data_IF_873783438745
#
_entry.id   IF_873783438745
#
_cell.length_a   1.000
_cell.length_b   1.000
_cell.length_c   1.000
_cell.angle_alpha   90.00
_cell.angle_beta   90.00
_cell.angle_gamma   90.00
#
_symmetry.space_group_name_H-M   'P 1'
#
loop_
_entity.id
_entity.type
_entity.pdbx_description
1 polymer ?
#
# COMPACT_ATOMS: atom_id res chain seq x y z
N UNK A 1 -16.05 -5.62 22.03
CA UNK A 1 -15.01 -5.23 21.74
C UNK A 1 -15.10 -4.12 21.19
N UNK A 2 -14.32 -3.05 22.17
CA UNK A 2 -13.86 -1.86 21.71
C UNK A 2 -13.51 -1.40 19.80
N UNK A 3 -12.66 -2.90 19.87
CA UNK A 3 -11.95 -2.31 18.05
C UNK A 3 -13.16 -2.26 16.76
N UNK A 4 -13.99 -3.73 17.17
CA UNK A 4 -15.19 -3.93 16.02
C UNK A 4 -15.87 -2.55 15.81
N UNK A 5 -15.81 -1.87 16.68
CA UNK A 5 -16.59 -0.74 16.63
C UNK A 5 -15.76 0.80 16.47
N UNK A 6 -14.66 1.02 16.03
CA UNK A 6 -14.10 1.99 15.27
C UNK A 6 -13.76 1.39 13.67
N UNK A 7 -14.17 0.11 13.53
CA UNK A 7 -13.84 0.11 11.84
C UNK A 7 -14.47 0.77 11.33
N UNK A 8 -15.87 1.09 11.42
CA UNK A 8 -17.46 1.91 11.02
C UNK A 8 -17.01 3.31 10.50
N UNK A 9 -16.43 4.23 11.68
CA UNK A 9 -16.11 5.32 11.48
C UNK A 9 -15.01 5.84 10.68
N UNK A 10 -13.90 4.64 10.63
CA UNK A 10 -12.69 4.76 9.99
C UNK A 10 -13.17 4.47 8.79
N UNK A 11 -14.10 3.93 8.24
CA UNK A 11 -13.92 3.53 6.78
C UNK A 11 -15.02 4.77 6.12
N UNK A 12 -15.76 5.43 7.16
CA UNK A 12 -16.61 6.78 6.81
C UNK A 12 -15.37 7.72 6.61
N UNK A 13 -14.47 8.16 7.06
CA UNK A 13 -13.29 9.05 7.00
C UNK A 13 -12.56 8.42 5.14
N UNK A 14 -12.47 7.46 4.83
CA UNK A 14 -12.01 6.95 3.89
C UNK A 14 -12.90 6.85 2.66
N UNK A 15 -13.85 6.97 2.51
CA UNK A 15 -14.92 6.69 1.60
C UNK A 15 -15.01 8.13 0.88
N UNK A 16 -15.03 9.34 1.88
CA UNK A 16 -14.92 10.40 1.00
C UNK A 16 -13.54 11.04 0.60
N UNK A 17 -12.80 10.40 0.72
CA UNK A 17 -11.61 10.56 -0.26
C UNK A 17 -11.42 9.57 -1.03
N UNK A 18 -11.85 8.50 -1.64
CA UNK A 18 -12.03 7.56 -2.44
C UNK A 18 -13.19 8.26 -3.52
N UNK A 19 -14.03 8.77 -2.43
CA UNK A 19 -15.39 9.01 -3.88
C UNK A 19 -14.92 10.55 -4.53
N UNK A 20 -14.56 11.36 -3.92
CA UNK A 20 -14.45 13.01 -3.96
C UNK A 20 -12.88 13.06 -4.80
N UNK A 21 -11.70 12.76 -4.27
CA UNK A 21 -10.69 12.74 -5.16
C UNK A 21 -9.82 11.81 -5.85
N UNK A 22 -9.88 10.57 -4.89
CA UNK A 22 -8.21 9.56 -5.56
C UNK A 22 -9.00 8.01 -5.98
N UNK A 23 -8.80 7.42 -6.66
CA UNK A 23 -8.53 6.32 -7.00
C UNK A 23 -7.91 4.73 -5.82
N UNK A 24 -7.32 5.39 -5.17
CA UNK A 24 -6.16 4.56 -4.79
C UNK A 24 -4.98 5.05 -3.57
N UNK A 25 -4.85 5.26 -2.69
CA UNK A 25 -3.77 5.63 -1.37
C UNK A 25 -2.47 4.83 -1.77
N UNK A 26 -1.59 5.83 -1.85
CA UNK A 26 0.25 5.21 -1.93
C UNK A 26 0.38 4.99 -1.00
N UNK A 27 1.28 4.52 -0.39
CA UNK A 27 2.04 4.39 0.94
C UNK A 27 2.98 3.46 0.77
N UNK A 28 4.39 3.57 1.67
CA UNK A 28 5.35 2.16 1.95
C UNK A 28 4.36 1.59 2.29
N UNK A 29 5.08 -0.36 1.76
CA UNK A 29 4.28 -1.40 2.40
C UNK A 29 5.18 -1.90 3.35
N UNK A 30 6.49 -1.35 3.74
CA UNK A 30 6.82 -1.28 5.06
C UNK A 30 7.83 -0.02 5.66
N UNK A 31 8.13 0.45 7.23
CA UNK A 31 8.55 1.20 7.58
C UNK A 31 10.11 1.00 7.03
N UNK A 32 10.50 0.23 6.48
CA UNK A 32 11.99 -0.05 5.78
C UNK A 32 12.87 -0.90 5.22
N UNK A 33 14.01 -1.55 5.37
CA UNK A 33 14.14 -2.46 4.07
C UNK A 33 14.08 -3.93 5.58
N UNK A 34 14.21 -4.91 4.49
CA UNK A 34 13.97 -6.09 5.61
C UNK A 34 15.26 -6.02 7.00
N UNK A 35 15.18 -6.37 8.09
CA UNK A 35 16.25 -5.98 8.63
C UNK A 35 17.01 -7.31 8.98
N UNK A 36 18.15 -6.70 9.73
CA UNK A 36 19.34 -7.87 9.70
C UNK A 36 19.31 -8.82 10.45
N UNK A 37 19.03 -10.73 10.15
CA UNK A 37 18.68 -11.65 10.65
C UNK A 37 17.71 -11.76 11.35
N UNK A 38 16.95 -12.61 11.56
CA UNK A 38 16.02 -13.81 11.80
C UNK A 38 15.24 -12.56 12.72
N UNK A 39 15.57 -11.89 14.14
CA UNK A 39 15.15 -11.71 15.44
C UNK A 39 13.70 -10.93 15.29
N UNK A 40 13.64 -10.51 14.23
CA UNK A 40 11.82 -9.43 13.45
C UNK A 40 11.64 -9.84 12.27
N UNK A 41 10.63 -9.64 12.10
CA UNK A 41 10.15 -9.63 10.21
C UNK A 41 10.03 -7.87 9.78
N UNK A 42 9.63 -7.08 11.10
CA UNK A 42 9.97 -5.71 10.78
C UNK A 42 8.48 -4.87 11.64
N UNK A 43 8.07 -4.32 11.36
CA UNK A 43 7.09 -3.31 12.05
C UNK A 43 6.12 -3.15 10.93
N UNK A 44 4.62 -3.75 11.47
CA UNK A 44 3.73 -3.95 10.26
C UNK A 44 2.78 -2.87 10.41
N UNK A 45 3.03 -1.54 11.27
CA UNK A 45 2.28 -0.50 11.32
C UNK A 45 1.28 0.15 9.92
N UNK A 46 2.86 0.14 8.95
CA UNK A 46 1.83 0.43 7.36
C UNK A 46 0.87 -0.34 6.88
N UNK A 47 0.76 -2.09 7.26
CA UNK A 47 -0.27 -2.72 7.33
C UNK A 47 -1.41 -3.07 7.88
N UNK A 48 -1.39 -2.62 9.21
CA UNK A 48 -2.05 -2.90 10.16
C UNK A 48 -3.82 -2.39 10.00
N UNK A 49 -3.54 -1.21 9.84
CA UNK A 49 -4.54 -0.19 9.39
C UNK A 49 -5.57 -0.85 8.32
N UNK A 50 -5.43 -1.22 7.23
CA UNK A 50 -5.72 -1.78 5.86
C UNK A 50 -6.24 -3.19 6.41
N UNK A 51 -5.62 -4.21 7.03
CA UNK A 51 -6.04 -5.43 7.42
C UNK A 51 -7.06 -5.31 8.67
N UNK A 52 -7.25 -4.22 9.38
CA UNK A 52 -8.56 -4.13 10.48
C UNK A 52 -9.80 -3.96 9.82
N UNK A 53 -9.29 -3.02 8.38
CA UNK A 53 -10.83 -2.03 8.13
C UNK A 53 -11.20 -3.02 6.54
N UNK A 54 -10.20 -3.65 6.71
CA UNK A 54 -10.84 -4.98 5.24
C UNK A 54 -10.72 -4.51 4.11
N UNK A 55 -9.88 -3.63 4.33
CA UNK A 55 -9.43 -2.68 2.63
C UNK A 55 -8.46 -3.50 2.00
N UNK A 56 -8.59 -3.41 0.70
CA UNK A 56 -7.73 -4.24 -0.61
C UNK A 56 -6.39 -3.46 -0.53
N UNK A 57 -5.22 -3.87 -0.28
CA UNK A 57 -4.31 -3.36 -0.69
C UNK A 57 -2.56 -4.49 -0.90
N UNK A 58 -2.17 -3.46 -2.15
CA UNK A 58 -1.08 -4.35 -3.26
C UNK A 58 0.23 -4.04 -3.22
N UNK A 59 1.10 -4.94 -2.57
CA UNK A 59 2.19 -4.00 -2.63
C UNK A 59 3.27 -4.89 -3.66
N UNK A 60 3.83 -3.31 -4.55
CA UNK A 60 4.75 -2.94 -5.76
C UNK A 60 6.10 -3.03 -5.11
N UNK A 61 6.95 -3.77 -5.81
CA UNK A 61 8.58 -3.80 -5.66
C UNK A 61 9.05 -2.27 -6.97
N UNK A 62 8.78 -0.91 -6.38
CA UNK A 62 8.82 -0.01 -7.40
C UNK A 62 10.26 0.48 -6.16
N UNK A 63 10.99 0.24 -5.41
CA UNK A 63 12.49 1.48 -4.79
C UNK A 63 13.48 -0.41 -4.13
N UNK A 64 14.29 0.85 -4.04
CA UNK A 64 15.46 0.28 -3.54
C UNK A 64 16.05 1.15 -2.31
N UNK A 65 15.81 0.37 -0.90
CA UNK A 65 16.88 0.92 -0.11
C UNK A 65 17.92 1.58 0.02
N UNK A 66 18.73 2.45 0.87
CA UNK A 66 20.07 2.60 0.92
C UNK A 66 21.26 1.70 1.03
N UNK A 67 20.91 0.10 1.48
CA UNK A 67 21.86 -0.62 1.33
C UNK A 67 21.60 -1.30 0.08
N UNK A 68 20.50 -1.34 -0.93
CA UNK A 68 20.78 -1.83 -1.98
C UNK A 68 19.46 -3.22 -1.98
N UNK A 69 19.01 -3.46 -0.72
CA UNK A 69 17.57 -4.26 -0.44
C UNK A 69 16.37 -3.71 -1.60
N UNK A 70 15.29 -4.70 -1.75
CA UNK A 70 14.16 -4.32 -2.42
C UNK A 70 13.35 -3.35 -1.11
N UNK A 71 12.12 -2.65 -1.84
CA UNK A 71 11.49 -1.65 -0.82
C UNK A 71 10.21 -1.31 -1.71
N UNK A 72 9.29 -2.08 -0.73
CA UNK A 72 7.75 -1.83 -1.77
C UNK A 72 7.13 -0.54 -1.71
N UNK A 73 6.58 -0.16 -2.09
CA UNK A 73 4.76 0.52 -2.27
C UNK A 73 4.16 0.10 -2.14
N UNK A 74 3.13 0.36 -1.08
CA UNK A 74 1.65 -0.28 -1.69
C UNK A 74 0.71 0.87 -2.02
N UNK A 75 -0.28 -0.04 -2.31
CA UNK A 75 -1.96 0.98 -2.99
C UNK A 75 -2.54 0.22 -2.57
N UNK A 76 -3.55 0.97 -1.86
CA UNK A 76 -4.41 0.82 -1.44
C UNK A 76 -5.58 1.32 -2.02
N UNK A 77 -6.97 0.51 -2.18
CA UNK A 77 -8.40 1.28 -2.90
C UNK A 77 -9.18 1.02 -2.02
N UNK A 78 -10.56 1.09 -1.88
CA UNK A 78 -11.27 1.04 -1.54
C UNK A 78 -12.08 -0.15 -1.18
N UNK A 79 -12.99 -0.69 -0.12
CA UNK A 79 -13.38 -1.93 0.15
C UNK A 79 -14.04 -2.42 -0.51
N UNK A 80 -13.89 -3.41 -1.18
CA UNK A 80 -14.62 -4.42 -2.41
C UNK A 80 -13.79 -3.69 -3.88
N UNK A 81 -13.19 -2.88 -3.81
CA UNK A 81 -12.64 -2.43 -5.25
C UNK A 81 -11.44 -2.45 -6.02
N UNK A 82 -11.39 -4.20 -5.76
CA UNK A 82 -10.00 -5.39 -5.84
C UNK A 82 -9.92 -5.00 -7.60
N UNK A 83 -10.98 -5.14 -7.99
CA UNK A 83 -10.58 -5.26 -9.36
C UNK A 83 -10.40 -3.67 -10.36
N UNK A 84 -10.83 -2.63 -9.23
CA UNK A 84 -10.00 -1.27 -9.74
C UNK A 84 -8.70 -0.98 -9.47
N UNK A 85 -8.59 -1.85 -8.54
CA UNK A 85 -7.28 -1.47 -7.15
C UNK A 85 -6.23 -2.06 -8.64
N UNK A 86 -6.15 -3.08 -8.83
CA UNK A 86 -5.73 -4.09 -9.46
C UNK A 86 -5.02 -3.33 -11.12
N UNK A 87 -6.30 -2.95 -11.35
CA UNK A 87 -6.43 -2.15 -12.76
C UNK A 87 -5.18 -0.52 -12.52
N UNK A 88 -5.49 -0.24 -11.38
CA UNK A 88 -4.22 1.22 -11.15
C UNK A 88 -2.97 0.66 -11.56
N UNK A 89 -2.88 -0.11 -10.03
CA UNK A 89 -1.76 -1.13 -9.84
C UNK A 89 -0.72 -1.49 -11.43
N UNK A 90 -1.66 -1.92 -11.75
CA UNK A 90 -0.67 -1.87 -13.76
C UNK A 90 -0.46 -1.29 -14.24
N UNK A 91 -1.32 -0.06 -14.18
CA UNK A 91 -1.41 1.20 -14.73
C UNK A 91 0.03 1.99 -13.95
N UNK A 92 0.05 2.06 -12.54
CA UNK A 92 1.00 2.57 -12.27
C UNK A 92 2.64 1.99 -12.69
N UNK A 93 2.70 0.43 -12.75
CA UNK A 93 3.88 -0.10 -12.76
C UNK A 93 4.48 -0.04 -14.25
N UNK A 94 3.29 -0.01 -14.71
CA UNK A 94 3.73 0.19 -16.71
C UNK A 94 4.39 1.59 -16.95
N UNK A 95 3.67 2.45 -16.19
CA UNK A 95 4.68 3.81 -16.13
C UNK A 95 6.01 4.01 -15.61
N UNK A 96 5.63 3.59 -14.53
CA UNK A 96 7.12 3.51 -13.51
C UNK A 96 8.46 2.75 -14.24
N UNK A 97 7.80 1.75 -15.09
CA UNK A 97 8.63 1.06 -15.75
C UNK A 97 9.40 1.16 -17.23
N UNK A 98 8.20 1.97 -17.58
CA UNK A 98 8.57 2.90 -19.04
C UNK A 98 8.98 4.26 -18.73
N UNK A 99 9.57 4.38 -17.40
CA UNK A 99 10.03 6.05 -17.09
C UNK A 99 11.95 5.15 -17.00
N UNK A 100 12.09 3.98 -16.62
CA UNK A 100 13.75 3.10 -15.97
C UNK A 100 14.17 2.65 -17.59
N UNK A 101 13.88 2.99 -18.63
CA UNK A 101 14.72 3.16 -20.04
C UNK A 101 14.83 4.35 -20.39
N UNK A 102 14.78 5.47 -19.72
CA UNK A 102 14.91 6.91 -20.14
C UNK A 102 15.95 7.83 -19.10
N UNK A 103 17.04 6.76 -18.09
CA UNK A 103 17.91 7.03 -17.15
C UNK A 103 19.25 6.32 -17.26
N UNK A 104 19.30 5.72 -18.93
CA UNK A 104 20.65 5.35 -19.04
C UNK A 104 21.39 5.87 -19.95
#
# INVERSE_FOLDING_TARGET
MRARARIRPVHASFLELFEQRYDAILTPAAAGTAPKGLASTGDPSFCTLWTLCGMPAVSLPLMHGANGLPLGVQLVGPREGDARLLRTARWLVARVAGGAESAT
#
